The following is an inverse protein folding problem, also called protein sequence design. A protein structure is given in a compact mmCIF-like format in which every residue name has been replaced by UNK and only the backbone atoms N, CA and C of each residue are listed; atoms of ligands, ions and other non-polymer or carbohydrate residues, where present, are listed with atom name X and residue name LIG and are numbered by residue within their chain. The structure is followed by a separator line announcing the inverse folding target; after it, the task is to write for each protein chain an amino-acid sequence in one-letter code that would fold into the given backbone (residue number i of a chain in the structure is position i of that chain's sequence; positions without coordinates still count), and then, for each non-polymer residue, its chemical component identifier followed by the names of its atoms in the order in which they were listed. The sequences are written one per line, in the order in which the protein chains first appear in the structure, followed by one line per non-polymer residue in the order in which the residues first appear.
data_IF_571072828847
#
_entry.id   IF_571072828847
#
_cell.length_a   1.000
_cell.length_b   1.000
_cell.length_c   1.000
_cell.angle_alpha   90.00
_cell.angle_beta   90.00
_cell.angle_gamma   90.00
#
_symmetry.space_group_name_H-M   'P 1'
#
loop_
_entity.id
_entity.type
_entity.pdbx_description
1 polymer ?
#
# COMPACT_ATOMS: atom_id res chain seq x y z
N UNK A 1 1.73 -1.43 -14.48
CA UNK A 1 0.62 -2.61 -15.69
C UNK A 1 0.53 -3.55 -15.01
N UNK A 2 -0.89 -3.43 -14.57
CA UNK A 2 -1.28 -5.43 -14.31
C UNK A 2 -0.84 -5.74 -15.32
N UNK A 3 0.12 -7.17 -15.29
CA UNK A 3 0.78 -7.84 -16.05
C UNK A 3 -0.82 -8.57 -16.64
N UNK A 4 -2.12 -8.63 -16.72
CA UNK A 4 -3.47 -8.80 -16.99
C UNK A 4 -3.82 -7.80 -18.44
N UNK A 5 -3.04 -6.77 -18.53
CA UNK A 5 -3.67 -6.01 -19.41
C UNK A 5 -2.38 -5.85 -20.66
N UNK A 6 -1.43 -6.80 -20.85
CA UNK A 6 -0.70 -6.99 -21.68
C UNK A 6 -1.25 -8.19 -22.54
N UNK A 7 -1.96 -8.91 -22.63
CA UNK A 7 -2.48 -9.72 -23.83
C UNK A 7 -1.48 -11.40 -23.81
N UNK A 8 -0.63 -11.00 -23.02
CA UNK A 8 1.00 -11.94 -22.86
C UNK A 8 0.38 -13.45 -22.42
N UNK A 9 -0.60 -13.75 -20.84
CA UNK A 9 -0.88 -14.68 -20.60
C UNK A 9 -2.94 -15.31 -20.38
N UNK A 10 -3.12 -16.27 -21.11
CA UNK A 10 -4.12 -16.62 -20.74
C UNK A 10 -4.79 -16.99 -19.26
N UNK A 11 -5.34 -16.37 -19.02
CA UNK A 11 -6.19 -16.70 -17.45
C UNK A 11 -6.70 -17.93 -17.47
N UNK A 12 -5.95 -18.77 -16.78
CA UNK A 12 -6.79 -20.45 -16.81
C UNK A 12 -7.29 -20.79 -15.15
N UNK A 13 -6.64 -19.80 -14.39
CA UNK A 13 -7.05 -20.31 -12.79
C UNK A 13 -6.81 -19.06 -12.33
N UNK A 14 -7.45 -19.05 -11.15
CA UNK A 14 -7.62 -17.83 -10.08
C UNK A 14 -6.57 -16.69 -9.79
N UNK A 15 -5.28 -18.11 -9.05
CA UNK A 15 -3.86 -17.53 -9.40
C UNK A 15 -3.30 -17.30 -10.28
N UNK A 16 -3.78 -17.00 -11.57
CA UNK A 16 -2.69 -16.65 -12.80
C UNK A 16 -3.28 -14.90 -12.94
N UNK A 17 -3.90 -14.32 -11.34
CA UNK A 17 -4.51 -13.03 -11.93
C UNK A 17 -3.88 -12.63 -10.65
N UNK A 18 -2.95 -11.93 -10.16
CA UNK A 18 -2.30 -11.25 -9.00
C UNK A 18 -3.34 -10.59 -8.35
N UNK A 19 -3.87 -9.74 -9.67
CA UNK A 19 -5.26 -8.80 -8.89
C UNK A 19 -6.56 -9.86 -8.24
N UNK A 20 -6.64 -10.85 -8.83
CA UNK A 20 -7.79 -11.51 -8.14
C UNK A 20 -7.60 -12.44 -7.05
N UNK A 21 -5.82 -12.41 -6.72
CA UNK A 21 -5.21 -12.80 -5.45
C UNK A 21 -5.43 -12.12 -4.45
N UNK A 22 -4.75 -10.54 -4.88
CA UNK A 22 -4.95 -9.91 -3.85
C UNK A 22 -6.35 -9.11 -3.34
N UNK A 23 -7.54 -9.30 -4.23
CA UNK A 23 -8.34 -9.11 -4.10
C UNK A 23 -9.10 -10.02 -3.05
N UNK A 24 -8.83 -11.41 -3.08
CA UNK A 24 -9.41 -12.65 -2.09
C UNK A 24 -8.80 -12.47 -0.84
N UNK A 25 -7.27 -11.80 -0.54
CA UNK A 25 -6.48 -11.64 0.67
C UNK A 25 -7.15 -10.37 1.17
N UNK A 26 -7.86 -9.31 0.35
CA UNK A 26 -8.07 -7.85 1.25
C UNK A 26 -9.71 -8.54 1.89
N UNK A 27 -10.43 -8.79 0.80
CA UNK A 27 -11.46 -9.26 1.38
C UNK A 27 -11.62 -10.53 2.32
N UNK A 28 -10.54 -11.13 2.44
CA UNK A 28 -10.71 -11.80 3.84
C UNK A 28 -10.06 -11.20 4.92
N UNK A 29 -8.95 -10.48 4.91
CA UNK A 29 -8.28 -9.58 5.98
C UNK A 29 -9.72 -8.51 6.36
N UNK A 30 -10.16 -7.67 5.15
CA UNK A 30 -11.44 -7.21 5.79
C UNK A 30 -12.51 -7.85 6.34
N UNK A 31 -12.35 -8.99 6.51
CA UNK A 31 -13.59 -10.39 6.92
C UNK A 31 -14.84 -9.63 6.47
N UNK A 32 -14.98 -9.75 5.48
CA UNK A 32 -16.39 -9.33 4.29
C UNK A 32 -16.72 -10.87 4.31
N UNK A 33 -15.83 -11.26 3.96
CA UNK A 33 -15.63 -13.31 3.59
C UNK A 33 -15.29 -13.63 4.78
N UNK A 34 -16.32 -15.18 4.75
CA UNK A 34 -14.95 -16.38 5.25
C UNK A 34 -15.55 -17.70 4.33
N UNK A 35 -13.88 -18.21 4.72
CA UNK A 35 -14.46 -19.73 4.03
C UNK A 35 -15.24 -20.89 4.57
N UNK A 36 -16.06 -21.37 4.24
CA UNK A 36 -17.24 -22.18 4.39
C UNK A 36 -17.30 -23.66 3.55
N UNK A 37 -16.67 -24.85 3.64
CA UNK A 37 -17.17 -26.04 2.87
C UNK A 37 -16.36 -25.40 1.40
N UNK A 38 -15.02 -24.69 1.76
CA UNK A 38 -14.11 -24.28 0.53
C UNK A 38 -14.82 -23.13 -0.98
N UNK A 39 -16.51 -22.76 0.04
CA UNK A 39 -16.63 -21.76 -1.19
C UNK A 39 -16.88 -20.42 0.27
N UNK A 40 -16.27 -19.16 -0.52
CA UNK A 40 -16.08 -17.46 -0.07
C UNK A 40 -17.75 -17.32 0.53
N UNK A 41 -18.23 -16.85 1.56
CA UNK A 41 -19.15 -16.97 1.96
C UNK A 41 -19.46 -15.74 2.36
N UNK A 42 -20.35 -14.59 2.18
CA UNK A 42 -19.90 -13.39 2.82
C UNK A 42 -20.56 -13.27 4.35
N UNK A 43 -19.83 -12.57 5.51
CA UNK A 43 -20.70 -12.37 6.40
C UNK A 43 -21.30 -11.20 7.17
N UNK A 44 -22.03 -11.31 7.75
CA UNK A 44 -23.20 -10.23 8.14
C UNK A 44 -22.36 -8.69 8.25
N UNK A 45 -21.27 -9.22 8.77
CA UNK A 45 -20.29 -7.60 8.94
C UNK A 45 -20.02 -7.10 7.70
N UNK A 46 -19.31 -8.33 6.91
CA UNK A 46 -19.27 -8.23 5.47
C UNK A 46 -20.30 -7.56 4.69
N UNK A 47 -21.81 -7.80 4.63
CA UNK A 47 -22.55 -7.27 3.53
C UNK A 47 -22.68 -5.62 4.47
N UNK A 48 -22.32 -5.56 5.56
CA UNK A 48 -22.78 -3.81 6.37
C UNK A 48 -21.87 -3.18 5.77
N UNK A 49 -20.34 -3.37 5.48
CA UNK A 49 -19.28 -3.13 5.25
C UNK A 49 -19.47 -2.76 3.76
N UNK A 50 -19.81 -3.76 2.91
CA UNK A 50 -20.10 -3.56 1.61
C UNK A 50 -21.39 -3.09 1.28
N UNK A 51 -21.82 -2.32 1.93
CA UNK A 51 -23.26 -1.58 1.76
C UNK A 51 -23.05 -0.13 2.47
N UNK A 52 -22.19 0.00 2.51
CA UNK A 52 -21.39 1.98 2.66
C UNK A 52 -20.00 1.92 2.61
N UNK A 53 -20.08 2.84 1.28
CA UNK A 53 -18.47 3.27 0.72
C UNK A 53 -17.98 3.90 1.59
N UNK A 54 -18.37 4.62 2.46
CA UNK A 54 -17.13 5.21 3.40
C UNK A 54 -16.36 4.32 3.95
N UNK A 55 -17.31 3.22 4.81
CA UNK A 55 -17.19 2.39 6.06
C UNK A 55 -15.94 1.38 5.16
N UNK A 56 -16.77 1.00 3.40
CA UNK A 56 -15.60 -0.19 2.90
C UNK A 56 -14.39 0.97 2.77
N UNK A 57 -14.38 1.64 1.69
CA UNK A 57 -12.75 2.35 1.57
C UNK A 57 -12.12 2.54 3.23
N UNK A 58 -12.80 2.71 4.10
CA UNK A 58 -12.06 3.37 5.44
C UNK A 58 -11.29 1.81 6.23
N UNK A 59 -11.97 0.87 5.78
CA UNK A 59 -12.13 -0.64 6.10
C UNK A 59 -10.62 -1.19 5.27
N UNK A 60 -10.60 -0.85 4.09
CA UNK A 60 -9.67 -1.15 3.06
C UNK A 60 -8.52 -0.15 3.40
N UNK A 61 -8.58 0.77 3.75
CA UNK A 61 -7.10 1.71 3.64
C UNK A 61 -6.33 1.19 5.30
N UNK A 62 -7.33 0.94 6.75
CA UNK A 62 -6.69 0.28 7.74
C UNK A 62 -6.01 -0.97 6.96
N UNK A 63 -6.49 -1.53 5.82
CA UNK A 63 -6.07 -2.98 6.00
C UNK A 63 -4.47 -3.26 5.51
N UNK A 64 -4.88 -1.89 4.36
CA UNK A 64 -3.77 -2.02 3.73
C UNK A 64 -2.56 -1.01 3.71
N UNK A 65 -2.66 -0.24 4.80
CA UNK A 65 -1.57 0.31 5.72
C UNK A 65 -1.04 -0.03 7.18
N UNK A 66 -1.59 -1.13 7.55
CA UNK A 66 -1.39 -1.58 8.87
C UNK A 66 -1.37 -3.34 8.53
N UNK A 67 -2.21 -4.28 8.09
CA UNK A 67 -2.82 -5.73 8.05
C UNK A 67 -1.88 -6.50 7.18
N UNK A 68 -2.19 -5.32 5.62
CA UNK A 68 -1.86 -6.89 4.53
C UNK A 68 -0.52 -6.69 4.51
N UNK A 69 0.11 -7.91 4.44
CA UNK A 69 1.58 -8.22 4.45
C UNK A 69 2.08 -7.77 2.59
N UNK A 70 2.59 -6.66 2.73
CA UNK A 70 3.14 -6.25 1.62
C UNK A 70 4.34 -7.08 0.73
N UNK A 71 4.86 -7.86 1.25
CA UNK A 71 6.34 -9.29 0.72
C UNK A 71 5.93 -9.92 -0.59
N UNK A 72 4.21 -10.40 -0.52
CA UNK A 72 3.90 -11.38 -1.14
C UNK A 72 4.94 -11.39 -2.72
N UNK A 73 4.83 -10.71 -3.12
CA UNK A 73 5.23 -10.40 -4.68
C UNK A 73 6.84 -9.49 -4.78
N UNK A 74 7.30 -9.03 -3.68
CA UNK A 74 8.10 -7.83 -4.21
C UNK A 74 9.33 -8.32 -4.57
N UNK A 75 9.87 -10.04 -3.63
CA UNK A 75 11.11 -10.11 -3.62
C UNK A 75 12.46 -10.00 -2.48
N UNK A 76 11.66 -9.19 -1.84
CA UNK A 76 12.56 -8.88 -0.34
C UNK A 76 12.60 -9.43 0.61
N UNK A 77 13.49 -9.56 1.21
CA UNK A 77 13.84 -10.55 2.89
C UNK A 77 12.71 -10.08 3.61
N UNK A 78 12.76 -8.69 3.66
CA UNK A 78 12.11 -7.96 4.87
C UNK A 78 10.75 -8.09 5.15
N UNK A 79 10.24 -8.54 5.96
CA UNK A 79 8.79 -8.31 6.68
C UNK A 79 8.11 -7.05 6.77
N UNK A 80 9.15 -5.97 7.35
CA UNK A 80 8.67 -5.16 8.18
C UNK A 80 8.90 -4.01 7.66
N UNK A 81 9.84 -3.45 6.66
CA UNK A 81 9.61 -2.41 5.66
C UNK A 81 8.46 -1.95 4.75
N UNK A 82 8.18 -0.84 4.91
CA UNK A 82 6.51 -0.73 4.93
C UNK A 82 5.79 -1.01 4.97
N UNK A 83 5.12 -2.25 6.03
CA UNK A 83 4.28 -2.83 6.33
C UNK A 83 4.30 -1.94 8.10
N UNK A 84 5.53 -1.57 8.49
CA UNK A 84 5.41 -0.82 10.15
C UNK A 84 5.20 0.60 9.61
N UNK A 85 4.50 1.37 10.14
CA UNK A 85 4.75 2.99 10.23
C UNK A 85 3.66 3.33 8.89
N UNK A 86 3.10 2.64 8.34
CA UNK A 86 2.22 3.44 7.16
C UNK A 86 1.13 4.50 7.56
N UNK A 87 0.60 4.71 9.18
CA UNK A 87 0.22 6.11 8.75
C UNK A 87 0.92 6.91 9.22
N UNK A 88 2.39 7.20 9.44
CA UNK A 88 4.17 7.71 9.32
C UNK A 88 4.13 8.30 7.89
N UNK A 89 3.58 6.90 7.13
CA UNK A 89 4.52 7.53 5.87
C UNK A 89 2.94 8.65 5.41
N UNK A 90 1.85 8.23 5.82
CA UNK A 90 0.71 9.05 5.29
C UNK A 90 0.97 10.79 6.36
N UNK A 91 1.30 10.71 6.96
CA UNK A 91 1.90 12.16 7.85
C UNK A 91 3.17 12.68 7.74
N UNK A 92 4.09 11.85 6.49
CA UNK A 92 4.96 12.72 6.09
C UNK A 92 4.40 13.15 4.74
N UNK A 93 3.49 12.23 3.90
CA UNK A 93 3.01 12.98 2.74
C UNK A 93 2.34 14.32 2.91
N UNK A 94 1.46 14.36 3.75
CA UNK A 94 0.57 15.03 4.47
C UNK A 94 1.45 16.53 4.93
N UNK A 95 2.56 16.56 4.90
CA UNK A 95 3.40 17.38 5.70
C UNK A 95 4.20 18.14 4.19
N UNK A 96 4.98 16.95 3.50
CA UNK A 96 5.82 17.64 2.76
C UNK A 96 5.81 17.28 1.01
N UNK A 97 4.25 16.17 0.95
CA UNK A 97 3.93 15.82 -0.32
C UNK A 97 3.47 17.30 -1.20
N UNK A 98 3.50 18.10 -1.17
CA UNK A 98 2.60 19.18 -1.63
C UNK A 98 4.00 19.73 -2.74
N UNK A 99 4.91 19.46 -2.35
CA UNK A 99 6.07 19.94 -3.52
C UNK A 99 6.51 18.25 -3.82
N UNK A 100 7.48 18.66 -5.06
CA UNK A 100 7.83 17.18 -5.64
C UNK A 100 9.32 17.12 -4.71
N UNK A 101 9.03 15.75 -4.26
CA UNK A 101 10.54 15.25 -3.77
C UNK A 101 10.77 14.18 -4.25
N UNK A 102 12.10 13.65 -4.29
CA UNK A 102 12.70 12.46 -4.24
C UNK A 102 12.19 11.07 -3.38
N UNK A 103 11.94 9.93 -4.07
CA UNK A 103 11.23 8.75 -2.78
C UNK A 103 12.37 8.95 -1.57
N UNK A 104 13.88 8.91 -1.91
CA UNK A 104 14.89 8.87 -0.72
C UNK A 104 14.77 10.04 -0.28
N UNK A 105 14.25 11.09 0.31
CA UNK A 105 13.69 12.12 1.02
C UNK A 105 12.81 11.61 2.11
N UNK A 106 11.70 10.73 1.88
CA UNK A 106 10.75 10.20 2.29
C UNK A 106 11.22 8.78 2.74
N UNK A 107 12.29 8.13 2.48
CA UNK A 107 12.96 6.83 2.76
C UNK A 107 13.96 6.86 4.25
N UNK A 108 14.81 8.56 4.00
CA UNK A 108 15.89 8.86 4.88
C UNK A 108 14.81 9.12 6.06
N UNK A 109 13.65 9.88 6.39
CA UNK A 109 12.92 9.94 7.51
C UNK A 109 12.29 8.86 7.88
N UNK A 110 11.42 7.75 7.52
CA UNK A 110 10.96 6.48 7.06
C UNK A 110 12.04 5.97 8.51
N UNK A 111 13.26 6.10 7.88
CA UNK A 111 14.12 5.15 8.99
C UNK A 111 15.03 5.70 9.90
N UNK A 112 14.95 7.23 9.47
CA UNK A 112 15.46 7.84 11.59
C UNK A 112 14.07 7.85 12.46
N UNK A 113 12.94 7.77 11.43
CA UNK A 113 11.56 7.33 12.81
C UNK A 113 11.81 5.56 12.99
N UNK A 114 12.37 4.82 12.48
CA UNK A 114 12.04 3.40 12.71
C UNK A 114 13.45 2.92 12.27
N UNK A 115 14.56 3.01 12.89
CA UNK A 115 16.42 2.75 12.70
C UNK A 115 16.53 1.71 12.52
N UNK A 116 15.90 0.64 13.32
CA UNK A 116 15.89 -0.88 13.41
C UNK A 116 15.53 -1.76 12.08
N UNK A 117 14.66 -0.87 11.34
CA UNK A 117 14.23 -1.83 10.10
C UNK A 117 14.91 -1.91 8.98
N UNK A 118 16.06 -1.01 8.91
CA UNK A 118 16.94 -1.34 7.96
C UNK A 118 18.60 -1.58 8.59
N UNK A 119 18.82 -1.74 9.79
CA UNK A 119 19.96 -2.27 10.56
C UNK A 119 20.79 -3.21 9.85
N UNK A 120 20.33 -4.02 9.25
CA UNK A 120 20.66 -5.49 8.32
C UNK A 120 20.95 -5.39 7.12
N UNK A 121 20.43 -4.42 6.18
CA UNK A 121 20.36 -4.20 4.92
C UNK A 121 20.68 -3.41 4.34
N UNK A 122 21.67 -3.81 3.33
CA UNK A 122 22.77 -2.43 2.73
C UNK A 122 21.78 -1.47 2.26
N UNK A 123 21.68 -0.12 2.04
CA UNK A 123 20.94 1.03 2.02
C UNK A 123 20.24 1.59 0.89
N UNK A 124 20.39 0.60 -0.25
CA UNK A 124 19.92 0.57 -1.73
C UNK A 124 18.67 -0.35 -1.82
N UNK A 125 18.95 -1.59 -1.41
CA UNK A 125 18.13 -2.17 -0.83
C UNK A 125 16.75 -1.90 0.05
N UNK A 126 17.07 -1.66 1.32
CA UNK A 126 16.12 -0.93 2.68
C UNK A 126 15.54 0.70 1.51
N UNK A 127 16.16 1.27 0.66
CA UNK A 127 15.52 2.38 0.16
C UNK A 127 14.06 1.48 -1.13
N UNK A 128 14.81 0.78 -1.73
CA UNK A 128 14.10 -0.10 -2.78
C UNK A 128 13.16 -0.73 -2.20
N UNK A 129 13.06 -1.28 -1.04
CA UNK A 129 12.04 -2.14 -0.71
C UNK A 129 11.09 -0.72 -0.13
N UNK A 130 11.37 0.25 0.68
CA UNK A 130 10.32 0.79 1.63
C UNK A 130 9.56 2.02 0.17
N UNK A 131 10.25 2.20 -1.00
CA UNK A 131 9.83 3.11 -1.72
C UNK A 131 8.94 2.42 -2.92
N UNK A 132 9.45 1.34 -3.64
CA UNK A 132 8.44 0.06 -3.92
C UNK A 132 6.93 0.04 -3.55
N UNK A 133 6.91 -0.77 -2.04
CA UNK A 133 6.03 -1.21 -1.24
C UNK A 133 4.81 0.32 -1.08
N UNK A 134 5.45 1.42 -0.63
CA UNK A 134 4.73 2.46 -0.60
C UNK A 134 4.08 3.27 -1.87
N UNK A 135 5.46 3.26 -2.46
CA UNK A 135 4.63 4.44 -3.29
C UNK A 135 4.06 3.88 -4.45
N UNK A 136 4.66 2.79 -5.36
CA UNK A 136 4.72 2.15 -6.28
C UNK A 136 3.28 1.53 -6.14
N UNK A 137 3.17 0.20 -5.52
CA UNK A 137 2.47 -0.60 -4.96
C UNK A 137 0.87 -0.49 -3.96
N UNK A 138 1.15 1.04 -3.27
CA UNK A 138 -0.12 1.80 -2.40
C UNK A 138 -0.55 2.66 -2.95
N UNK A 139 0.17 3.60 -2.85
CA UNK A 139 -0.06 4.88 -2.59
C UNK A 139 -0.37 5.51 -4.32
N UNK A 140 0.70 4.94 -5.16
CA UNK A 140 0.34 5.48 -6.73
C UNK A 140 -1.10 4.57 -7.30
N UNK A 141 -1.02 2.81 -6.58
CA UNK A 141 -1.98 2.10 -6.86
C UNK A 141 -3.79 2.62 -6.25
N UNK A 142 -3.59 3.50 -5.35
CA UNK A 142 -5.11 4.27 -5.01
C UNK A 142 -5.04 5.78 -5.49
N UNK A 143 -4.12 6.23 -6.15
CA UNK A 143 -4.24 7.85 -6.97
C UNK A 143 -4.01 8.59 -6.16
N UNK A 144 -3.09 8.60 -4.64
CA UNK A 144 -2.71 9.53 -3.77
C UNK A 144 -1.38 10.23 -3.67
N UNK A 145 -0.80 9.43 -5.15
CA UNK A 145 0.35 10.49 -5.68
C UNK A 145 0.39 10.04 -6.92
N UNK A 146 1.09 11.04 -7.50
CA UNK A 146 1.72 10.78 -8.90
C UNK A 146 3.02 10.86 -9.04
N UNK A 147 4.30 10.03 -9.70
CA UNK A 147 5.26 9.72 -9.47
C UNK A 147 5.81 10.40 -10.94
N UNK A 148 7.03 11.15 -10.75
CA UNK A 148 7.63 11.53 -12.70
C UNK A 148 9.11 11.10 -12.26
N UNK A 149 9.05 10.64 -13.15
CA UNK A 149 11.01 9.68 -13.37
C UNK A 149 10.90 8.80 -14.41
N UNK A 150 11.72 7.92 -15.34
CA UNK A 150 11.83 7.53 -16.10
C UNK A 150 11.36 6.11 -15.84
N UNK A 151 9.80 5.45 -16.43
CA UNK A 151 9.26 4.19 -16.08
C UNK A 151 9.10 3.87 -14.52
N UNK A 152 8.45 2.97 -14.86
CA UNK A 152 8.12 2.10 -13.36
C UNK A 152 9.75 1.51 -12.88
N UNK A 153 11.09 1.32 -13.53
CA UNK A 153 11.88 0.83 -12.77
C UNK A 153 12.93 1.91 -12.62
N UNK A 154 12.57 3.50 -12.68
CA UNK A 154 13.08 4.44 -12.20
C UNK A 154 14.03 4.38 -10.74
N UNK A 155 15.81 3.98 -10.76
CA UNK A 155 16.21 4.17 -9.81
C UNK A 155 15.86 5.34 -8.53
N UNK A 156 15.29 6.47 -9.70
CA UNK A 156 15.23 7.33 -8.56
C UNK A 156 14.10 8.41 -9.05
N UNK A 157 12.91 8.96 -8.32
CA UNK A 157 11.52 8.91 -8.90
C UNK A 157 10.81 10.13 -8.12
N UNK A 158 10.13 11.28 -8.95
CA UNK A 158 9.65 12.59 -7.59
C UNK A 158 8.68 11.71 -7.40
N UNK A 159 7.98 11.89 -5.79
CA UNK A 159 6.85 11.82 -5.65
C UNK A 159 5.81 12.88 -5.27
N UNK A 160 4.87 13.13 -5.62
CA UNK A 160 4.15 14.19 -5.82
C UNK A 160 2.56 13.89 -4.79
N UNK A 161 2.01 14.67 -3.87
CA UNK A 161 0.77 13.91 -3.30
C UNK A 161 -0.15 14.96 -4.11
N UNK A 162 -1.33 14.16 -4.71
CA UNK A 162 -2.58 14.09 -5.24
C UNK A 162 -3.56 15.17 -4.48
N UNK A 163 -4.63 15.98 -5.37
CA UNK A 163 -5.79 16.48 -4.40
C UNK A 163 -6.59 15.47 -4.15
N UNK A 164 -6.53 14.02 -4.20
CA UNK A 164 -7.61 12.97 -3.69
C UNK A 164 -6.88 12.67 -2.16
N UNK A 165 -5.72 12.63 -2.02
CA UNK A 165 -4.92 12.58 -0.45
C UNK A 165 -5.54 13.50 0.36
N UNK A 166 -5.86 14.91 -0.27
CA UNK A 166 -6.16 16.23 1.18
C UNK A 166 -7.58 15.74 0.80
N UNK A 167 -8.54 15.19 -0.30
CA UNK A 167 -9.95 14.61 0.21
C UNK A 167 -9.84 13.43 1.26
N UNK A 168 -9.26 12.33 1.14
CA UNK A 168 -9.48 11.34 2.04
C UNK A 168 -8.54 11.16 3.36
N UNK A 169 -7.49 12.25 3.38
CA UNK A 169 -6.69 12.01 4.87
C UNK A 169 -6.36 13.29 5.40
N UNK A 170 -6.86 12.96 6.67
CA UNK A 170 -7.00 14.29 7.46
C UNK A 170 -5.74 14.04 8.57
N UNK A 171 -4.62 14.69 8.90
CA UNK A 171 -3.54 14.68 10.18
C UNK A 171 -3.93 15.79 11.10
N UNK A 172 -4.98 14.96 12.26
CA UNK A 172 -5.07 16.43 13.01
C UNK A 172 -4.12 15.75 14.26
N UNK A 173 -3.58 16.76 14.91
CA UNK A 173 -3.30 16.20 16.61
C UNK A 173 -4.11 15.55 17.47
N UNK A 174 -3.23 14.58 18.67
CA UNK A 174 -4.03 13.67 19.03
C UNK A 174 -4.96 14.84 19.99
N UNK A 175 -6.04 14.52 20.36
CA UNK A 175 -6.66 15.01 21.10
C UNK A 175 -6.21 15.07 22.37
N UNK A 176 -6.02 15.73 22.82
CA UNK A 176 -5.51 15.57 24.30
C UNK A 176 -6.36 14.72 25.34
N UNK A 177 -5.80 13.95 26.27
CA UNK A 177 -5.91 12.48 26.69
C UNK A 177 -6.31 13.24 27.92
#
# INVERSE_FOLDING_TARGET
MLILDSGISKVAKETDSQAVELTKILIKLMRLVKLCNNVLTMTKEGEKVAANDELLMKTLMVILCCEFNKNYWDGFESEDIGNVGGGFTLLLLHKYGSEKRLDSFYVDRYFRAFPKLSNDLPPSEALSCYSIRTFDRLLLHLGLIEVEGEGYLAREKDIIKTELFDKLISVVPPRNM
#
